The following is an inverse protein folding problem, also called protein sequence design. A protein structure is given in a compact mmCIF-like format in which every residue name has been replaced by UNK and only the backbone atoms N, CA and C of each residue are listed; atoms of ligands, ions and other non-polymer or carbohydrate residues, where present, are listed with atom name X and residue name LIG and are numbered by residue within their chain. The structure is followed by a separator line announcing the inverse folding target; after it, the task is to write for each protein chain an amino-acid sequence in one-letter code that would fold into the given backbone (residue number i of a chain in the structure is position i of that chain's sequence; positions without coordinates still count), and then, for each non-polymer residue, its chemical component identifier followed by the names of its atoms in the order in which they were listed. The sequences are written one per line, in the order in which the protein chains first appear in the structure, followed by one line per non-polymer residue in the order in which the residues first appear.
data_IF_076100961356
#
_entry.id   IF_076100961356
#
_cell.length_a   1.000
_cell.length_b   1.000
_cell.length_c   1.000
_cell.angle_alpha   90.00
_cell.angle_beta   90.00
_cell.angle_gamma   90.00
#
_symmetry.space_group_name_H-M   'P 1'
#
loop_
_entity.id
_entity.type
_entity.pdbx_description
1 polymer ?
#
# COMPACT_ATOMS: atom_id res chain seq x y z
N UNK A 1 3.82 -50.51 -24.62
CA UNK A 1 3.59 -49.51 -24.28
C UNK A 1 3.09 -48.93 -23.39
N UNK A 2 3.82 -49.27 -21.64
CA UNK A 2 3.89 -49.35 -20.89
C UNK A 2 4.83 -48.21 -20.00
N UNK A 3 6.31 -48.25 -20.62
CA UNK A 3 7.27 -47.51 -20.07
C UNK A 3 7.15 -45.96 -19.84
N UNK A 4 6.92 -45.25 -20.91
CA UNK A 4 6.74 -44.60 -21.23
C UNK A 4 6.22 -43.30 -19.72
N UNK A 5 5.23 -43.30 -19.15
CA UNK A 5 4.01 -43.01 -18.84
C UNK A 5 5.23 -42.94 -17.06
N UNK A 6 5.69 -44.22 -16.50
CA UNK A 6 6.74 -44.35 -15.25
C UNK A 6 7.38 -43.77 -15.77
N UNK A 7 8.51 -43.24 -16.62
CA UNK A 7 9.71 -42.42 -16.63
C UNK A 7 9.19 -41.11 -16.48
N UNK A 8 7.77 -40.45 -17.35
CA UNK A 8 7.66 -39.30 -17.21
C UNK A 8 7.13 -39.05 -15.53
N UNK A 9 6.32 -39.15 -15.28
CA UNK A 9 6.00 -39.40 -13.68
C UNK A 9 7.32 -39.26 -12.89
N UNK A 10 7.76 -39.94 -12.91
CA UNK A 10 9.51 -39.77 -12.08
C UNK A 10 9.95 -38.58 -12.35
N UNK A 11 10.28 -38.08 -13.79
CA UNK A 11 10.95 -36.70 -13.49
C UNK A 11 10.13 -35.88 -13.31
N UNK A 12 8.62 -35.85 -13.32
CA UNK A 12 7.60 -34.49 -12.83
C UNK A 12 7.68 -34.98 -11.04
N UNK A 13 8.43 -35.97 -10.82
CA UNK A 13 8.20 -36.03 -8.96
C UNK A 13 9.89 -35.83 -8.99
N UNK A 14 10.83 -35.80 -9.82
CA UNK A 14 12.60 -35.06 -9.67
C UNK A 14 12.15 -33.44 -9.77
N UNK A 15 11.85 -33.32 -10.68
CA UNK A 15 11.46 -31.51 -11.02
C UNK A 15 10.97 -30.89 -10.27
N UNK A 16 9.96 -31.15 -9.41
CA UNK A 16 8.91 -31.20 -8.30
C UNK A 16 9.77 -31.37 -6.95
N UNK A 17 10.51 -32.00 -6.83
CA UNK A 17 11.32 -32.12 -5.53
C UNK A 17 12.72 -30.65 -5.91
N UNK A 18 13.14 -30.64 -6.81
CA UNK A 18 13.95 -29.70 -7.17
C UNK A 18 13.75 -28.39 -7.05
N UNK A 19 12.59 -28.07 -7.45
CA UNK A 19 11.75 -26.35 -7.04
C UNK A 19 11.57 -26.92 -5.96
N UNK A 20 11.38 -27.35 -4.97
CA UNK A 20 10.21 -27.48 -3.54
C UNK A 20 12.17 -26.97 -2.95
N UNK A 21 13.16 -27.68 -3.51
CA UNK A 21 14.38 -27.35 -2.17
C UNK A 21 14.95 -26.38 -2.49
N UNK A 22 14.52 -25.65 -4.16
CA UNK A 22 14.78 -24.51 -4.58
C UNK A 22 14.51 -22.99 -3.35
N UNK A 23 13.32 -23.39 -3.64
CA UNK A 23 12.02 -22.31 -3.12
C UNK A 23 12.45 -22.31 -1.49
N UNK A 24 12.38 -23.68 -1.03
CA UNK A 24 12.67 -23.50 0.79
C UNK A 24 14.07 -22.41 0.78
N UNK A 25 15.40 -23.10 -0.05
CA UNK A 25 16.64 -21.84 0.08
C UNK A 25 16.32 -21.00 -0.28
N UNK A 26 15.48 -20.09 -1.05
CA UNK A 26 15.18 -19.04 -0.79
C UNK A 26 14.56 -18.05 0.26
N UNK A 27 13.53 -19.26 0.84
CA UNK A 27 12.80 -18.48 2.23
C UNK A 27 14.03 -18.26 2.98
N UNK A 28 14.95 -19.39 3.23
CA UNK A 28 15.51 -19.36 4.54
C UNK A 28 17.14 -18.34 4.22
N UNK A 29 17.12 -17.75 3.00
CA UNK A 29 17.75 -16.91 2.45
C UNK A 29 16.84 -15.05 2.91
N UNK A 30 15.74 -15.40 2.29
CA UNK A 30 14.76 -14.22 2.52
C UNK A 30 14.42 -13.72 4.24
N UNK A 31 14.78 -15.03 5.03
CA UNK A 31 14.43 -14.72 6.47
C UNK A 31 15.84 -14.47 7.08
N UNK A 32 16.75 -15.01 6.52
CA UNK A 32 18.19 -14.09 6.93
C UNK A 32 18.49 -12.94 6.73
N UNK A 33 18.42 -12.21 5.97
CA UNK A 33 18.22 -11.18 5.24
C UNK A 33 17.19 -10.30 5.88
N UNK A 34 15.94 -10.42 6.37
CA UNK A 34 15.41 -10.15 6.87
C UNK A 34 15.70 -9.51 8.79
N UNK A 35 16.17 -10.46 9.17
CA UNK A 35 16.88 -10.48 10.38
C UNK A 35 18.27 -9.62 10.56
N UNK A 36 19.06 -9.71 9.79
CA UNK A 36 20.20 -8.99 9.13
C UNK A 36 20.13 -7.63 8.88
N UNK A 37 18.27 -7.48 8.46
CA UNK A 37 17.75 -6.09 7.97
C UNK A 37 18.58 -5.76 6.72
N UNK A 38 18.96 -6.54 5.78
CA UNK A 38 20.01 -6.40 4.71
C UNK A 38 19.12 -6.04 3.37
N UNK A 39 18.62 -4.85 3.33
CA UNK A 39 18.15 -4.18 2.30
C UNK A 39 18.96 -4.82 1.22
N UNK A 40 19.93 -4.58 0.80
CA UNK A 40 20.79 -4.66 -0.65
C UNK A 40 20.22 -6.40 -1.13
N UNK A 41 20.13 -7.19 -0.20
CA UNK A 41 20.00 -8.82 -0.26
C UNK A 41 18.53 -8.74 -0.81
N UNK A 42 17.55 -8.05 0.02
CA UNK A 42 16.20 -8.03 -0.14
C UNK A 42 15.66 -7.57 -1.61
N UNK A 43 16.37 -6.59 -1.96
CA UNK A 43 16.28 -5.34 -3.21
C UNK A 43 16.39 -6.74 -4.39
N UNK A 44 18.00 -7.27 -4.09
CA UNK A 44 17.84 -8.16 -4.96
C UNK A 44 16.75 -9.44 -5.31
N UNK A 45 16.69 -9.56 -4.37
CA UNK A 45 15.14 -10.86 -4.05
C UNK A 45 14.10 -10.26 -5.00
N UNK A 46 13.39 -8.97 -4.63
CA UNK A 46 12.43 -8.29 -5.41
C UNK A 46 12.52 -8.42 -6.71
N UNK A 47 13.61 -8.63 -7.13
CA UNK A 47 14.00 -8.27 -9.02
C UNK A 47 14.19 -9.64 -9.74
N UNK A 48 13.89 -10.38 -8.68
CA UNK A 48 13.85 -11.72 -9.47
C UNK A 48 12.62 -12.18 -9.89
N UNK A 49 12.27 -13.47 -10.62
CA UNK A 49 10.87 -13.65 -11.42
C UNK A 49 9.91 -13.76 -10.01
N UNK A 50 9.97 -14.57 -8.95
CA UNK A 50 9.19 -14.53 -8.36
C UNK A 50 8.99 -13.93 -7.02
N UNK A 51 9.62 -12.54 -7.33
CA UNK A 51 9.15 -11.28 -6.13
C UNK A 51 9.22 -11.80 -4.66
N UNK A 52 8.33 -11.17 -4.40
CA UNK A 52 7.72 -11.30 -3.34
C UNK A 52 6.09 -11.71 -3.16
N UNK A 53 5.45 -12.76 -3.26
CA UNK A 53 4.13 -13.22 -3.75
C UNK A 53 3.09 -12.89 -2.78
N UNK A 54 3.57 -13.20 -1.44
CA UNK A 54 2.58 -13.06 -0.25
C UNK A 54 2.76 -12.08 0.43
N UNK A 55 1.53 -10.85 0.56
CA UNK A 55 1.25 -9.93 1.64
C UNK A 55 2.20 -10.20 3.16
N UNK A 56 2.16 -11.39 3.93
CA UNK A 56 3.02 -11.95 4.83
C UNK A 56 4.02 -11.01 4.73
N UNK A 57 5.54 -11.59 3.79
CA UNK A 57 6.53 -11.77 3.38
C UNK A 57 6.34 -9.63 3.14
N UNK A 58 5.62 -9.16 2.46
CA UNK A 58 5.54 -7.96 2.29
C UNK A 58 5.46 -6.74 3.37
N UNK A 59 4.71 -7.50 3.90
CA UNK A 59 4.39 -7.00 5.65
C UNK A 59 6.01 -6.72 6.14
N UNK A 60 6.69 -7.82 6.51
CA UNK A 60 7.92 -8.03 6.53
C UNK A 60 9.31 -7.23 5.93
N UNK A 61 9.19 -7.12 4.75
CA UNK A 61 10.27 -6.85 3.87
C UNK A 61 10.09 -4.89 3.37
N UNK A 62 8.63 -4.65 3.29
CA UNK A 62 8.79 -3.33 2.52
C UNK A 62 8.96 -1.98 3.73
N UNK A 63 8.71 -2.09 5.15
CA UNK A 63 9.20 -1.14 6.12
C UNK A 63 11.28 -1.37 6.20
N UNK A 64 11.75 -2.62 5.84
CA UNK A 64 12.97 -2.43 6.30
C UNK A 64 13.43 -1.74 3.98
N UNK A 65 12.82 -1.99 3.25
CA UNK A 65 13.69 -1.47 2.09
C UNK A 65 13.03 0.01 1.89
N UNK A 66 11.87 0.79 2.29
CA UNK A 66 11.52 1.82 3.04
C UNK A 66 11.98 2.46 4.55
N UNK A 67 13.08 1.65 4.61
CA UNK A 67 13.90 2.81 6.19
C UNK A 67 12.67 2.58 6.89
N UNK A 68 11.63 2.29 7.37
CA UNK A 68 10.22 2.47 8.44
C UNK A 68 10.75 1.43 9.56
N UNK A 69 10.97 0.53 9.48
CA UNK A 69 11.35 -0.44 10.37
C UNK A 69 11.89 -0.15 12.11
N UNK A 70 12.14 1.44 12.03
CA UNK A 70 12.74 1.84 13.10
C UNK A 70 11.47 2.58 13.70
N UNK A 71 11.06 3.41 12.61
CA UNK A 71 10.21 4.22 13.25
C UNK A 71 8.83 4.24 13.66
N UNK A 72 8.87 4.68 15.03
CA UNK A 72 7.38 4.50 16.08
C UNK A 72 6.37 5.90 15.36
N UNK A 73 5.56 4.79 14.50
CA UNK A 73 4.41 6.05 14.29
C UNK A 73 3.23 6.35 15.88
N UNK A 74 3.97 7.26 16.36
CA UNK A 74 3.13 7.39 17.41
C UNK A 74 1.83 7.93 17.25
N UNK A 75 0.82 6.83 17.37
CA UNK A 75 -0.39 7.47 17.24
C UNK A 75 -1.01 8.88 17.88
N UNK A 76 -1.81 9.45 16.71
CA UNK A 76 -2.93 10.55 16.67
C UNK A 76 -2.94 11.94 17.25
N UNK A 77 -2.47 13.02 16.42
CA UNK A 77 -2.58 14.01 16.54
C UNK A 77 -3.73 14.29 15.54
N UNK A 78 -4.36 14.14 15.02
CA UNK A 78 -5.23 14.58 13.77
C UNK A 78 -6.45 13.99 13.49
N UNK A 79 -6.59 12.89 14.03
CA UNK A 79 -8.03 12.07 13.42
C UNK A 79 -9.45 13.03 13.63
N UNK A 80 -9.40 14.32 14.51
CA UNK A 80 -10.27 14.83 14.68
C UNK A 80 -10.75 16.49 14.28
N UNK A 81 -10.34 16.08 13.59
CA UNK A 81 -10.59 17.69 12.36
C UNK A 81 -11.06 17.58 11.56
N UNK A 82 -12.71 17.37 10.55
CA UNK A 82 -13.00 17.90 9.67
C UNK A 82 -12.32 18.95 8.66
N UNK A 83 -11.63 18.26 7.86
CA UNK A 83 -10.94 19.74 6.69
C UNK A 83 -11.73 19.63 5.59
N UNK A 84 -13.29 19.66 5.61
CA UNK A 84 -13.49 20.19 4.26
C UNK A 84 -12.60 20.70 3.55
N UNK A 85 -11.64 20.22 2.20
CA UNK A 85 -11.28 20.68 1.32
C UNK A 85 -11.96 22.12 0.71
N UNK A 86 -10.91 23.28 1.66
CA UNK A 86 -11.03 24.60 1.71
C UNK A 86 -10.06 24.91 0.54
N UNK A 87 -10.43 25.13 -0.41
CA UNK A 87 -9.99 25.66 -1.85
C UNK A 87 -8.68 26.55 -1.38
N UNK A 88 -7.89 27.11 -1.41
CA UNK A 88 -7.50 28.56 -1.23
C UNK A 88 -8.15 29.40 -2.43
N UNK A 89 -8.65 30.47 -1.44
CA UNK A 89 -8.86 32.10 -1.84
C UNK A 89 -9.53 32.50 -0.60
N UNK A 90 -8.40 33.50 -0.41
CA UNK A 90 -8.91 34.65 1.23
C UNK A 90 -9.99 35.56 0.41
N UNK A 91 -10.83 35.43 1.76
CA UNK A 91 -11.38 36.97 1.80
C UNK A 91 -12.34 37.34 3.01
N UNK A 92 -12.25 37.63 3.92
CA UNK A 92 -12.95 38.12 5.17
C UNK A 92 -14.34 37.91 5.36
N UNK A 93 -14.94 37.47 6.15
CA UNK A 93 -16.45 38.18 7.09
C UNK A 93 -17.59 37.41 7.22
N UNK A 94 -18.42 37.32 8.09
CA UNK A 94 -19.20 36.50 8.15
C UNK A 94 -20.44 36.81 8.44
N UNK A 95 -21.63 35.95 8.25
CA UNK A 95 -23.15 35.94 8.52
C UNK A 95 -24.43 35.62 7.85
N UNK A 96 -24.74 34.64 8.17
CA UNK A 96 -26.49 34.12 7.94
C UNK A 96 -26.96 33.29 6.73
N UNK A 97 -27.86 32.51 7.04
CA UNK A 97 -29.07 32.36 7.05
C UNK A 97 -29.44 31.82 5.87
N UNK A 98 -29.90 30.37 5.48
CA UNK A 98 -31.37 29.60 4.92
C UNK A 98 -31.70 29.46 3.31
N UNK A 99 -31.64 28.13 3.33
CA UNK A 99 -32.33 27.43 2.58
C UNK A 99 -32.36 27.99 0.84
N UNK A 100 -32.06 26.66 -0.15
CA UNK A 100 -32.87 26.44 -1.14
C UNK A 100 -31.99 25.03 -1.68
N UNK A 101 -33.32 24.14 -1.69
CA UNK A 101 -32.75 23.56 -3.02
C UNK A 101 -32.34 24.23 -4.40
N UNK A 102 -31.44 23.54 -5.31
CA UNK A 102 -31.27 23.51 -6.81
C UNK A 102 -29.91 22.38 -6.90
N UNK A 103 -30.54 21.45 -7.88
CA UNK A 103 -29.70 20.70 -8.72
C UNK A 103 -28.05 21.06 -9.51
N UNK A 104 -27.31 21.04 -8.59
CA UNK A 104 -25.74 20.89 -10.01
C UNK A 104 -25.07 20.02 -9.27
N UNK A 105 -24.88 18.98 -10.07
CA UNK A 105 -23.96 17.60 -10.49
C UNK A 105 -22.49 18.44 -9.67
N UNK A 106 -22.42 18.19 -8.54
CA UNK A 106 -21.36 18.10 -7.81
C UNK A 106 -20.72 16.50 -8.41
N UNK A 107 -19.69 16.01 -9.08
CA UNK A 107 -19.48 14.72 -8.92
C UNK A 107 -18.59 14.27 -8.29
N UNK A 108 -18.92 13.89 -7.17
CA UNK A 108 -18.08 13.73 -6.33
C UNK A 108 -16.57 12.59 -6.35
N UNK A 109 -15.30 13.49 -6.25
CA UNK A 109 -14.18 13.04 -6.79
C UNK A 109 -14.06 11.35 -5.92
N UNK A 110 -14.64 11.16 -4.73
CA UNK A 110 -14.97 9.84 -3.92
C UNK A 110 -15.64 8.46 -5.17
N UNK A 111 -16.20 8.85 -5.76
CA UNK A 111 -17.32 7.70 -6.64
C UNK A 111 -16.79 7.22 -7.72
N UNK A 112 -15.49 7.71 -8.05
CA UNK A 112 -14.44 7.71 -9.38
C UNK A 112 -13.70 6.84 -9.28
N UNK A 113 -13.43 5.18 -8.12
CA UNK A 113 -13.00 4.09 -7.48
C UNK A 113 -13.53 3.20 -8.80
N UNK A 114 -13.12 3.16 -9.76
CA UNK A 114 -12.69 1.69 -10.90
C UNK A 114 -11.34 1.23 -10.53
N UNK A 115 -11.41 0.02 -9.87
CA UNK A 115 -10.59 -1.37 -9.70
C UNK A 115 -10.29 -0.99 -8.44
N UNK A 116 -10.24 -2.07 -7.12
CA UNK A 116 -9.92 -2.63 -6.62
C UNK A 116 -9.73 -3.96 -6.81
N UNK A 117 -8.34 -4.82 -7.37
CA UNK A 117 -8.21 -5.71 -7.56
C UNK A 117 -8.93 -7.31 -6.90
N UNK A 118 -10.03 -8.22 -7.72
CA UNK A 118 -10.63 -9.20 -6.96
C UNK A 118 -9.16 -10.32 -6.94
N UNK A 119 -9.01 -10.57 -5.61
CA UNK A 119 -8.83 -11.87 -5.38
C UNK A 119 -9.44 -12.16 -4.12
N UNK A 120 -10.78 -12.60 -4.18
CA UNK A 120 -11.38 -13.27 -3.65
C UNK A 120 -11.98 -13.20 -1.98
N UNK A 121 -12.39 -11.62 -2.16
CA UNK A 121 -12.60 -11.00 -0.90
C UNK A 121 -13.79 -10.32 -1.68
N UNK A 122 -15.50 -10.55 -0.79
CA UNK A 122 -16.57 -10.05 -1.34
C UNK A 122 -16.07 -9.15 -0.31
N UNK A 123 -15.38 -7.76 -0.77
CA UNK A 123 -15.56 -6.53 -0.02
C UNK A 123 -17.16 -6.06 -0.68
N UNK A 124 -17.38 -6.15 1.35
CA UNK A 124 -18.70 -5.89 1.12
C UNK A 124 -19.05 -4.12 1.42
N UNK A 125 -19.85 -3.52 0.76
CA UNK A 125 -19.47 -2.37 0.48
C UNK A 125 -19.60 -1.65 2.08
N UNK A 126 -19.56 -2.34 3.05
CA UNK A 126 -19.52 -1.59 4.59
C UNK A 126 -17.75 -1.91 4.76
N UNK A 127 -17.17 -2.62 4.05
CA UNK A 127 -15.81 -2.73 4.43
C UNK A 127 -14.75 -1.85 3.23
N UNK A 128 -15.54 -1.95 2.30
CA UNK A 128 -14.95 -0.47 1.35
C UNK A 128 -15.29 0.65 1.81
N UNK A 129 -16.41 1.08 2.24
CA UNK A 129 -16.51 2.07 3.23
C UNK A 129 -15.14 2.46 4.42
N UNK A 130 -15.23 1.40 5.46
CA UNK A 130 -14.30 1.48 6.31
C UNK A 130 -12.76 2.01 5.50
N UNK A 131 -12.34 0.99 4.30
CA UNK A 131 -10.86 0.89 3.82
C UNK A 131 -10.63 2.47 2.75
N UNK A 132 -11.87 3.00 2.58
CA UNK A 132 -12.52 4.47 2.43
C UNK A 132 -11.82 5.41 3.26
N UNK A 133 -12.31 5.30 4.55
CA UNK A 133 -12.42 6.21 5.83
C UNK A 133 -11.09 6.28 6.15
N UNK A 134 -10.12 5.00 6.10
CA UNK A 134 -9.22 4.77 6.78
C UNK A 134 -8.06 5.21 5.39
N UNK A 135 -8.47 5.19 4.18
CA UNK A 135 -7.36 5.70 3.62
C UNK A 135 -7.63 7.43 3.21
N UNK A 136 -8.65 8.01 3.73
CA UNK A 136 -8.65 9.36 3.86
C UNK A 136 -8.18 9.96 4.90
N UNK A 137 -8.06 9.51 6.17
CA UNK A 137 -7.42 9.73 7.52
C UNK A 137 -5.80 9.97 7.60
N UNK A 138 -5.17 8.52 6.60
CA UNK A 138 -4.01 8.47 6.26
C UNK A 138 -3.57 9.52 5.32
N UNK A 139 -3.99 10.18 4.19
CA UNK A 139 -4.34 11.30 2.90
C UNK A 139 -3.53 12.50 4.09
N UNK A 140 -5.00 12.80 4.99
CA UNK A 140 -5.14 13.81 5.49
C UNK A 140 -3.65 13.99 6.47
N UNK A 141 -3.42 12.54 7.21
CA UNK A 141 -2.37 12.76 7.89
C UNK A 141 -0.83 12.86 7.78
N UNK A 142 -0.52 12.38 6.89
CA UNK A 142 0.95 12.58 6.01
C UNK A 142 0.74 14.20 5.15
N UNK A 143 -0.08 14.17 4.25
CA UNK A 143 -0.31 16.04 4.29
C UNK A 143 -0.14 17.14 5.54
N UNK A 144 -1.02 16.88 6.36
CA UNK A 144 -0.48 17.74 7.61
C UNK A 144 0.42 17.63 8.16
N UNK A 145 1.27 16.55 8.40
CA UNK A 145 2.59 16.22 9.13
C UNK A 145 3.82 16.62 7.87
N UNK A 146 3.29 17.33 6.92
CA UNK A 146 4.39 17.76 5.92
C UNK A 146 3.86 18.84 5.10
N UNK A 147 3.59 19.74 5.29
CA UNK A 147 3.03 20.73 4.83
C UNK A 147 3.84 21.51 3.30
N UNK A 148 5.35 20.85 3.08
CA UNK A 148 5.64 21.18 1.76
C UNK A 148 4.97 19.90 0.54
N UNK A 149 4.50 18.75 0.92
CA UNK A 149 3.66 17.99 0.39
C UNK A 149 2.34 18.18 -0.15
N UNK A 150 2.45 18.27 -1.49
CA UNK A 150 0.76 18.57 -2.33
C UNK A 150 0.52 17.38 -2.62
N UNK A 151 -0.65 17.58 -2.53
CA UNK A 151 -1.42 15.91 -3.35
C UNK A 151 -1.32 16.05 -4.89
N UNK A 152 -1.05 15.24 -5.40
CA UNK A 152 -0.89 15.05 -6.77
C UNK A 152 -1.85 13.55 -7.33
N UNK A 153 -2.23 13.71 -8.46
CA UNK A 153 -3.02 12.98 -8.92
C UNK A 153 -2.37 10.83 -8.57
N UNK A 154 -2.72 10.14 -8.22
CA UNK A 154 -2.34 8.60 -8.13
C UNK A 154 -2.12 8.50 -6.74
N UNK A 155 -1.56 9.79 -5.80
CA UNK A 155 -0.70 9.36 -4.71
C UNK A 155 -1.87 8.37 -3.44
N UNK A 156 -3.26 8.83 -3.83
CA UNK A 156 -3.91 7.78 -3.35
C UNK A 156 -4.04 6.47 -3.51
N UNK A 157 -3.48 6.04 -5.04
CA UNK A 157 -3.51 4.58 -5.32
C UNK A 157 -2.39 3.88 -4.80
N UNK A 158 -1.06 4.95 -4.46
CA UNK A 158 0.09 4.65 -3.88
C UNK A 158 -0.23 4.08 -2.20
N UNK A 159 -1.32 5.18 -1.88
CA UNK A 159 -1.42 4.81 -0.09
C UNK A 159 -2.59 3.63 -0.10
N UNK A 160 -3.49 3.40 -1.23
CA UNK A 160 -4.10 2.55 -1.25
C UNK A 160 -3.28 0.93 -1.12
N UNK A 161 -2.52 0.44 -2.04
CA UNK A 161 -1.71 -0.46 -1.53
C UNK A 161 -0.87 -0.59 -0.32
N UNK A 162 -0.46 0.44 0.14
CA UNK A 162 0.20 0.26 1.27
C UNK A 162 -0.75 -0.08 2.71
N UNK A 163 -1.93 0.65 2.67
CA UNK A 163 -2.75 0.04 3.79
C UNK A 163 -3.24 -1.20 3.59
N UNK A 164 -3.54 -1.74 2.22
CA UNK A 164 -4.02 -3.23 1.83
C UNK A 164 -3.49 -3.78 2.18
N UNK A 165 -2.00 -3.71 2.35
CA UNK A 165 -0.19 -4.84 2.39
C UNK A 165 0.17 -4.43 3.89
N UNK A 166 -0.12 -3.71 4.84
CA UNK A 166 0.13 -3.06 5.98
C UNK A 166 -0.22 -3.16 6.71
N UNK A 167 -1.56 -2.26 6.36
CA UNK A 167 -2.53 -1.92 7.18
C UNK A 167 -2.16 -0.15 8.13
N UNK A 168 -2.76 0.20 8.45
CA UNK A 168 -2.85 2.11 8.94
C UNK A 168 -2.04 2.23 9.25
N UNK A 169 -1.09 1.56 10.30
CA UNK A 169 -0.28 2.22 11.21
C UNK A 169 0.97 1.59 10.37
N UNK A 170 1.66 1.20 9.45
CA UNK A 170 2.49 0.68 8.72
C UNK A 170 2.66 1.32 7.76
N UNK A 171 1.62 1.49 6.98
CA UNK A 171 1.11 2.45 5.94
C UNK A 171 1.64 3.67 5.70
N UNK A 172 1.24 4.32 7.01
CA UNK A 172 1.60 5.97 6.71
C UNK A 172 3.10 6.06 7.03
N UNK A 173 4.05 5.92 7.31
CA UNK A 173 4.95 6.12 7.43
C UNK A 173 5.95 5.45 6.17
N UNK A 174 5.34 4.43 5.26
CA UNK A 174 5.80 3.75 4.16
C UNK A 174 5.53 4.89 3.02
N UNK A 175 4.27 5.54 3.51
CA UNK A 175 4.02 6.22 1.86
C UNK A 175 4.18 7.89 2.30
N UNK A 176 4.50 8.37 3.70
CA UNK A 176 5.30 9.51 3.70
C UNK A 176 6.63 9.22 3.10
N UNK A 177 7.52 8.56 3.58
CA UNK A 177 8.46 8.36 2.65
C UNK A 177 8.76 8.15 1.55
N UNK A 178 7.96 7.48 0.57
CA UNK A 178 7.83 7.27 -1.00
C UNK A 178 7.97 8.14 -1.61
N UNK A 179 6.57 9.26 -0.82
CA UNK A 179 6.31 10.38 -1.03
C UNK A 179 7.05 11.85 -0.83
N UNK A 180 7.89 11.56 -0.08
CA UNK A 180 8.79 12.42 0.16
C UNK A 180 10.27 12.12 -0.71
N UNK A 181 10.78 11.42 -0.80
CA UNK A 181 12.22 10.78 -1.39
C UNK A 181 11.82 10.08 -2.97
N UNK A 182 11.05 9.83 -2.92
CA UNK A 182 10.44 8.87 -4.19
C UNK A 182 10.40 9.64 -5.54
N UNK A 183 9.48 10.41 -5.00
CA UNK A 183 8.29 10.99 -5.91
C UNK A 183 8.69 12.44 -6.15
N UNK A 184 9.52 12.71 -5.86
CA UNK A 184 10.58 14.37 -6.14
C UNK A 184 11.76 14.56 -6.18
N UNK A 185 12.75 13.58 -6.74
CA UNK A 185 13.48 13.24 -7.12
C UNK A 185 13.69 13.29 -9.09
N UNK A 186 12.94 14.07 -9.97
CA UNK A 186 13.59 14.12 -11.06
C UNK A 186 14.91 13.13 -11.10
N UNK A 187 14.55 11.93 -11.78
CA UNK A 187 16.41 11.34 -12.61
C UNK A 187 16.75 12.22 -13.39
#
# INVERSE_FOLDING_TARGET
MHDLTKKNLALGVKMSLAHNVVRSRRLDLIRQAINDHDSTTLKKMAREPEGFVHDELRRLIWPILLRTHHGSYVDEKGSDSTITTTTANGIADPVKNRSDQNASSSVDPINLLPWVPNQHIDITPILKAHKQQELHGMLVEILWRNPRLKYYQGFHDICTVFLLVLGKKAAIPAAENVALFFTRYPF
#
